data_IF_162912920475
#
_entry.id   IF_162912920475
#
_cell.length_a   1.000
_cell.length_b   1.000
_cell.length_c   1.000
_cell.angle_alpha   90.00
_cell.angle_beta   90.00
_cell.angle_gamma   90.00
#
_symmetry.space_group_name_H-M   'P 1'
#
loop_
_entity.id
_entity.type
_entity.pdbx_description
1 polymer ?
#
# COMPACT_ATOMS: atom_id res chain seq x y z
N UNK A 1 -19.69 12.42 24.62
CA UNK A 1 -19.03 13.32 25.03
C UNK A 1 -17.84 13.97 24.04
N UNK A 2 -17.82 15.29 24.34
CA UNK A 2 -16.73 15.95 23.15
C UNK A 2 -15.08 15.46 23.72
N UNK A 3 -14.64 14.95 22.79
CA UNK A 3 -12.82 15.20 23.43
C UNK A 3 -12.49 16.13 22.46
N UNK A 4 -12.11 17.56 22.71
CA UNK A 4 -11.33 18.01 22.57
C UNK A 4 -10.41 18.73 23.49
N UNK A 5 -9.79 17.31 24.01
CA UNK A 5 -8.55 17.05 24.88
C UNK A 5 -7.11 17.40 24.20
N UNK A 6 -7.25 18.63 24.42
CA UNK A 6 -5.79 18.91 23.66
C UNK A 6 -4.80 18.01 24.95
N UNK A 7 -3.80 17.49 24.40
CA UNK A 7 -2.84 16.62 25.22
C UNK A 7 -1.84 17.27 25.40
N UNK A 8 -1.18 17.19 26.37
CA UNK A 8 -0.33 18.20 27.09
C UNK A 8 0.80 19.07 26.31
N UNK A 9 1.16 18.09 25.23
CA UNK A 9 1.77 18.16 24.20
C UNK A 9 1.89 18.59 22.57
N UNK A 10 0.47 18.87 22.44
CA UNK A 10 0.22 19.11 21.20
C UNK A 10 0.92 20.52 20.30
N UNK A 11 1.59 20.48 19.48
CA UNK A 11 2.40 21.47 18.58
C UNK A 11 1.84 21.79 17.27
N UNK A 12 1.78 22.73 16.70
CA UNK A 12 1.84 23.46 15.54
C UNK A 12 2.64 22.42 14.62
N UNK A 13 1.88 21.75 13.33
CA UNK A 13 2.56 20.94 12.51
C UNK A 13 3.92 21.92 11.75
N UNK A 14 3.86 23.32 11.59
CA UNK A 14 4.73 23.83 11.48
C UNK A 14 5.95 23.61 11.73
N UNK A 15 5.84 23.85 13.58
CA UNK A 15 6.95 23.74 14.21
C UNK A 15 7.48 22.37 14.44
N UNK A 16 6.63 21.30 14.39
CA UNK A 16 7.55 20.17 13.93
C UNK A 16 8.34 19.65 12.52
N UNK A 17 7.92 20.00 11.74
CA UNK A 17 8.36 20.25 10.54
C UNK A 17 8.92 21.67 10.33
N UNK A 18 9.48 22.88 10.67
CA UNK A 18 10.22 23.75 10.38
C UNK A 18 10.41 24.12 8.92
N UNK A 19 9.57 24.99 8.36
CA UNK A 19 9.44 25.48 7.13
C UNK A 19 9.04 24.46 5.57
N UNK A 20 8.67 23.37 6.47
CA UNK A 20 7.91 22.63 5.39
C UNK A 20 6.37 22.77 4.79
N UNK A 21 6.04 23.18 6.09
CA UNK A 21 4.79 23.96 5.69
C UNK A 21 3.91 25.31 5.67
N UNK A 22 4.38 26.01 4.54
CA UNK A 22 4.01 27.73 3.92
C UNK A 22 3.09 27.91 3.10
N UNK A 23 1.77 28.53 3.26
CA UNK A 23 1.26 29.13 4.63
C UNK A 23 1.35 27.87 5.33
N UNK A 24 1.07 28.86 6.63
CA UNK A 24 0.71 27.61 8.20
C UNK A 24 -0.96 27.00 8.02
N UNK A 25 -0.81 26.36 8.25
CA UNK A 25 -1.88 25.20 7.95
C UNK A 25 -3.11 25.09 9.13
N UNK A 26 -2.98 25.73 9.90
CA UNK A 26 -3.11 25.56 11.42
C UNK A 26 -3.23 24.07 11.66
N UNK A 27 -2.51 22.72 11.12
CA UNK A 27 -2.95 21.37 11.72
C UNK A 27 -2.01 21.67 13.06
N UNK A 28 -2.42 20.82 14.37
CA UNK A 28 -1.48 20.37 15.34
C UNK A 28 -1.21 19.05 15.46
N UNK A 29 -0.15 18.47 16.12
CA UNK A 29 0.18 17.17 15.95
C UNK A 29 1.52 16.94 17.06
N UNK A 30 0.83 15.98 17.95
CA UNK A 30 1.17 15.58 19.30
C UNK A 30 2.64 14.06 18.77
N UNK A 31 3.38 14.31 19.29
CA UNK A 31 4.45 13.52 19.24
C UNK A 31 4.13 12.18 19.74
N UNK A 32 4.59 10.90 19.55
CA UNK A 32 3.95 9.50 19.41
C UNK A 32 5.22 8.58 18.77
N UNK A 33 5.54 7.80 19.81
CA UNK A 33 5.88 6.70 19.09
C UNK A 33 4.29 5.67 18.94
N UNK A 34 4.71 5.32 17.58
CA UNK A 34 3.62 4.62 16.98
C UNK A 34 4.25 3.63 16.08
N UNK A 35 3.45 2.07 16.45
CA UNK A 35 4.17 0.47 16.37
C UNK A 35 5.33 0.48 16.78
N UNK A 36 6.32 1.15 17.52
CA UNK A 36 7.81 1.05 17.76
C UNK A 36 8.14 1.94 17.06
N UNK A 37 8.01 3.33 16.18
CA UNK A 37 8.65 3.72 15.49
C UNK A 37 8.66 5.39 16.17
N UNK A 38 9.64 5.28 16.60
CA UNK A 38 9.83 6.89 17.69
C UNK A 38 10.31 8.07 16.52
N UNK A 39 9.85 9.22 16.97
CA UNK A 39 9.82 10.56 16.38
C UNK A 39 8.90 10.59 15.42
N UNK A 40 7.89 9.87 15.75
CA UNK A 40 6.12 9.96 15.25
C UNK A 40 5.69 11.08 15.30
N UNK A 41 4.90 11.02 14.47
CA UNK A 41 3.39 12.58 15.12
C UNK A 41 2.39 11.69 14.94
N UNK A 42 1.26 12.43 15.69
CA UNK A 42 0.13 12.00 14.88
C UNK A 42 -0.99 13.46 14.93
N UNK A 43 -1.69 13.46 14.15
CA UNK A 43 -2.29 14.35 13.46
C UNK A 43 -3.94 14.65 14.80
N UNK A 44 -4.00 15.58 15.57
CA UNK A 44 -4.93 15.83 16.36
C UNK A 44 -6.27 15.81 15.76
N UNK A 45 -7.34 16.13 16.40
CA UNK A 45 -8.46 15.79 15.71
C UNK A 45 -8.67 17.47 15.66
N UNK A 46 -9.08 17.47 14.36
CA UNK A 46 -9.95 19.28 14.21
C UNK A 46 -11.29 19.19 14.95
N UNK A 47 -11.02 20.45 15.51
CA UNK A 47 -12.78 21.14 16.37
C UNK A 47 -14.20 20.90 15.85
N UNK A 48 -15.19 20.92 15.51
CA UNK A 48 -16.28 20.52 15.52
C UNK A 48 -16.84 21.88 14.34
N UNK A 49 -16.51 23.02 14.46
CA UNK A 49 -16.48 23.83 13.41
C UNK A 49 -15.55 23.75 12.03
N UNK A 50 -14.76 22.78 12.32
CA UNK A 50 -13.70 22.64 10.98
C UNK A 50 -13.56 20.91 10.49
N UNK A 51 -14.61 20.24 11.12
CA UNK A 51 -14.90 18.59 11.24
C UNK A 51 -14.67 18.36 9.95
N UNK A 52 -15.22 19.19 8.56
CA UNK A 52 -14.74 18.75 7.14
C UNK A 52 -13.07 18.40 7.07
N UNK A 53 -12.65 18.91 7.57
CA UNK A 53 -11.00 18.37 7.76
C UNK A 53 -11.09 17.15 8.11
N UNK A 54 -11.41 16.73 8.94
CA UNK A 54 -11.34 15.61 9.37
C UNK A 54 -12.04 14.51 8.19
N UNK A 55 -11.01 14.07 6.96
CA UNK A 55 -11.24 12.78 6.23
C UNK A 55 -11.58 11.88 6.63
N UNK A 56 -12.15 11.30 7.71
CA UNK A 56 -12.42 9.99 8.35
C UNK A 56 -13.96 9.81 8.59
N UNK A 57 -14.64 9.19 8.92
CA UNK A 57 -15.68 8.55 9.63
C UNK A 57 -15.72 7.11 10.18
N UNK A 58 -16.65 7.17 10.71
CA UNK A 58 -16.73 5.78 11.53
C UNK A 58 -16.78 4.65 10.81
N UNK A 59 -15.67 3.51 11.21
CA UNK A 59 -16.03 2.15 10.34
C UNK A 59 -16.98 1.30 10.63
N UNK A 60 -17.83 1.46 11.67
CA UNK A 60 -19.27 1.20 11.55
C UNK A 60 -18.99 -0.10 12.16
N UNK A 61 -18.35 -0.78 13.33
CA UNK A 61 -17.77 -1.82 13.64
C UNK A 61 -16.98 -3.26 13.14
N UNK A 62 -16.89 -2.78 11.80
CA UNK A 62 -15.92 -3.35 10.72
C UNK A 62 -14.43 -3.70 11.44
N UNK A 63 -13.98 -4.80 11.33
CA UNK A 63 -12.38 -5.39 11.66
C UNK A 63 -12.13 -5.54 10.52
N UNK A 64 -10.67 -4.84 10.85
CA UNK A 64 -9.48 -4.42 10.20
C UNK A 64 -9.19 -6.18 9.20
N UNK A 65 -9.10 -6.08 8.25
CA UNK A 65 -7.95 -7.46 7.56
C UNK A 65 -7.20 -6.89 6.77
N UNK A 66 -7.02 -5.97 6.14
CA UNK A 66 -6.27 -5.49 5.15
C UNK A 66 -4.92 -4.38 5.36
N UNK A 67 -3.44 -4.57 5.05
CA UNK A 67 -3.09 -3.47 4.67
C UNK A 67 -3.19 -2.72 3.71
N UNK A 68 -3.07 -1.63 3.21
CA UNK A 68 -2.68 -1.13 1.84
C UNK A 68 -1.72 -0.05 1.66
N UNK A 69 -0.68 -0.55 0.87
CA UNK A 69 0.24 0.25 0.43
C UNK A 69 0.06 1.33 -0.70
N UNK A 70 0.70 2.40 -0.72
CA UNK A 70 0.45 3.55 -2.10
C UNK A 70 1.53 4.18 -2.23
N UNK A 71 1.40 5.21 -2.89
CA UNK A 71 2.24 6.09 -2.98
C UNK A 71 1.01 8.02 -3.36
N UNK A 72 2.27 8.71 -2.80
CA UNK A 72 1.42 9.90 -2.97
C UNK A 72 1.18 10.42 -4.58
N UNK A 73 2.28 10.56 -4.97
CA UNK A 73 2.33 11.72 -6.26
C UNK A 73 2.64 13.19 -5.87
N UNK A 74 3.17 12.82 -5.19
CA UNK A 74 3.25 14.53 -4.28
C UNK A 74 4.03 14.30 -3.55
N UNK A 75 4.49 15.55 -2.69
CA UNK A 75 5.59 16.34 -1.79
C UNK A 75 4.62 15.82 -0.06
N UNK A 76 5.35 15.50 0.67
CA UNK A 76 4.68 15.78 1.82
C UNK A 76 4.12 16.53 2.55
N UNK A 77 3.98 17.91 1.97
CA UNK A 77 3.36 19.06 2.45
C UNK A 77 2.06 18.87 2.22
N UNK A 78 2.25 18.82 0.78
CA UNK A 78 0.93 18.86 -0.09
C UNK A 78 -0.10 17.75 -0.04
N UNK A 79 0.48 16.70 0.20
CA UNK A 79 0.02 15.42 0.74
C UNK A 79 -0.77 15.69 1.83
N UNK A 80 -0.26 15.62 3.30
CA UNK A 80 -1.04 16.29 3.94
C UNK A 80 -2.11 17.26 4.11
N UNK A 81 -1.74 18.30 3.51
CA UNK A 81 -3.02 19.44 3.49
C UNK A 81 -4.09 18.87 2.92
N UNK A 82 -3.74 17.91 1.54
CA UNK A 82 -4.73 17.13 1.01
C UNK A 82 -5.86 16.56 1.74
N UNK A 83 -5.13 15.45 2.55
CA UNK A 83 -5.83 14.76 3.70
C UNK A 83 -6.56 15.41 4.88
N UNK A 84 -5.89 16.67 4.70
CA UNK A 84 -6.95 17.31 5.99
C UNK A 84 -7.31 18.75 5.55
N UNK A 85 -7.80 19.16 4.45
CA UNK A 85 -8.14 20.27 3.55
C UNK A 85 -9.51 20.20 4.02
N UNK A 86 -10.31 21.73 4.17
CA UNK A 86 -11.65 21.30 4.77
C UNK A 86 -12.58 21.59 3.41
N UNK A 87 -12.86 20.55 3.23
CA UNK A 87 -13.75 20.22 1.88
C UNK A 87 -14.98 19.21 2.08
N UNK A 88 -16.12 19.50 1.34
CA UNK A 88 -17.13 18.88 1.28
C UNK A 88 -17.40 17.38 0.60
N UNK A 89 -16.56 17.37 -0.39
CA UNK A 89 -16.70 16.62 -1.30
C UNK A 89 -15.68 16.42 -1.99
N UNK A 90 -15.37 14.99 -2.74
CA UNK A 90 -14.10 14.59 -3.16
C UNK A 90 -12.37 14.15 -1.91
N UNK A 91 -12.92 13.69 -0.60
CA UNK A 91 -11.89 13.74 0.42
C UNK A 91 -11.43 12.63 -0.15
N UNK A 92 -9.98 12.54 0.52
CA UNK A 92 -9.17 11.42 0.37
C UNK A 92 -8.47 12.09 1.90
N UNK A 93 -7.66 10.47 2.18
CA UNK A 93 -7.00 10.36 3.48
C UNK A 93 -6.36 8.93 3.70
N UNK A 94 -5.73 8.77 4.40
CA UNK A 94 -4.59 7.57 4.90
C UNK A 94 -4.29 7.33 6.03
N UNK A 95 -3.77 6.79 6.85
CA UNK A 95 -4.03 6.08 8.26
C UNK A 95 -2.37 6.92 8.26
N UNK A 96 -1.41 6.59 7.61
CA UNK A 96 -0.32 6.69 7.57
C UNK A 96 0.48 7.45 6.43
N UNK A 97 1.02 8.39 6.80
CA UNK A 97 2.12 8.91 5.59
C UNK A 97 3.94 8.65 6.16
N UNK A 98 4.23 7.87 5.10
CA UNK A 98 6.19 7.80 5.63
C UNK A 98 6.52 8.74 4.47
N UNK A 99 7.40 10.25 5.34
CA UNK A 99 7.96 10.61 4.54
C UNK A 99 9.12 9.90 3.65
N UNK A 100 9.63 10.60 2.09
CA UNK A 100 11.07 10.28 1.83
C UNK A 100 11.73 12.03 2.00
N UNK A 101 13.08 11.41 0.87
CA UNK A 101 14.13 12.72 1.78
C UNK A 101 13.54 13.97 0.32
N UNK A 102 13.13 14.91 1.37
CA UNK A 102 12.97 16.36 0.88
C UNK A 102 13.84 17.63 1.44
N UNK A 103 13.96 18.72 0.60
CA UNK A 103 14.62 19.53 0.87
C UNK A 103 15.01 20.03 2.63
N UNK A 104 13.27 19.99 3.02
CA UNK A 104 13.08 20.35 4.54
C UNK A 104 12.55 19.30 5.53
N UNK A 105 12.75 18.22 4.78
CA UNK A 105 11.94 16.63 5.28
C UNK A 105 12.86 15.22 5.60
N UNK A 106 12.90 15.19 6.99
CA UNK A 106 14.02 14.14 7.12
C UNK A 106 12.91 13.32 6.50
N UNK A 107 13.74 11.71 5.68
CA UNK A 107 13.09 10.65 5.32
C UNK A 107 12.90 9.95 6.05
N UNK A 108 11.88 8.86 6.10
CA UNK A 108 11.25 7.63 7.29
C UNK A 108 10.75 8.70 7.94
N UNK A 109 9.92 9.63 8.02
CA UNK A 109 9.65 9.88 8.90
C UNK A 109 7.99 9.55 9.16
N UNK A 110 7.26 9.15 10.33
CA UNK A 110 5.97 8.85 10.35
C UNK A 110 4.77 9.73 10.77
N UNK A 111 3.74 9.60 9.94
CA UNK A 111 2.88 10.42 10.50
C UNK A 111 1.39 9.69 10.12
N UNK A 112 0.51 10.02 11.58
CA UNK A 112 -0.58 9.23 11.51
C UNK A 112 -1.51 10.17 11.28
N UNK A 113 -2.24 10.52 9.84
CA UNK A 113 -2.88 11.39 9.92
C UNK A 113 -5.11 11.00 10.39
N UNK A 114 -4.97 9.65 10.25
CA UNK A 114 -6.42 9.14 10.48
C UNK A 114 -5.98 8.35 11.63
N UNK A 115 -6.69 8.18 13.18
CA UNK A 115 -6.94 7.18 14.26
C UNK A 115 -7.34 5.95 13.54
N UNK A 116 -6.33 4.64 13.93
CA UNK A 116 -6.76 3.50 13.12
C UNK A 116 -7.85 3.19 13.71
N UNK A 117 -8.82 3.13 14.49
CA UNK A 117 -10.43 3.08 14.69
C UNK A 117 -11.24 3.35 13.75
N UNK A 118 -10.36 4.44 13.51
CA UNK A 118 -11.59 5.25 12.21
C UNK A 118 -11.37 4.82 10.75
N UNK A 119 -12.22 4.64 10.06
CA UNK A 119 -12.13 4.57 8.15
C UNK A 119 -11.73 6.03 7.52
N UNK A 120 -10.21 5.62 7.22
CA UNK A 120 -9.90 6.87 6.25
C UNK A 120 -10.36 6.34 4.89
N UNK A 121 -10.09 7.40 3.97
CA UNK A 121 -10.49 7.29 2.42
C UNK A 121 -9.70 7.14 1.17
N UNK A 122 -9.10 6.23 1.60
CA UNK A 122 -7.57 5.93 0.91
C UNK A 122 -7.84 4.60 -0.89
N UNK A 123 -8.99 3.53 -0.03
CA UNK A 123 -9.34 2.63 -0.85
C UNK A 123 -9.81 3.00 -2.02
N UNK A 124 -11.50 3.83 -1.72
CA UNK A 124 -12.02 4.34 -2.53
C UNK A 124 -12.90 2.70 -3.23
N UNK A 125 -13.30 2.34 -4.49
CA UNK A 125 -13.98 1.40 -5.23
C UNK A 125 -12.74 0.22 -5.56
N UNK A 126 -13.06 -0.32 -4.55
CA UNK A 126 -12.17 -1.46 -4.22
C UNK A 126 -12.75 -2.91 -4.49
N UNK A 127 -11.64 -4.03 -4.53
CA UNK A 127 -12.02 -5.08 -3.86
C UNK A 127 -10.83 -6.06 -3.88
N UNK A 128 -11.06 -7.16 -3.20
CA UNK A 128 -9.82 -8.73 -3.03
C UNK A 128 -11.27 -9.33 -2.22
N UNK A 129 -10.48 -10.75 -3.12
CA UNK A 129 -11.79 -11.83 -3.07
C UNK A 129 -13.20 -11.48 -3.04
N UNK A 130 -13.72 -11.69 -1.57
CA UNK A 130 -15.43 -11.75 -1.61
C UNK A 130 -15.65 -10.31 -1.13
N UNK A 131 -14.56 -9.93 -0.43
CA UNK A 131 -14.63 -8.21 0.12
C UNK A 131 -14.78 -6.94 -0.88
N UNK A 132 -15.87 -5.79 -0.72
CA UNK A 132 -15.14 -5.11 -1.54
C UNK A 132 -15.69 -3.76 -0.54
N UNK A 133 -14.66 -2.46 -1.18
CA UNK A 133 -15.07 -0.99 -0.46
C UNK A 133 -14.34 -1.20 0.74
N UNK A 134 -12.98 -1.21 0.39
CA UNK A 134 -11.81 -1.97 1.23
C UNK A 134 -11.62 -0.70 2.59
N UNK A 135 -12.19 0.47 2.16
CA UNK A 135 -11.82 1.58 2.96
C UNK A 135 -12.16 1.01 4.62
N UNK A 136 -13.22 0.14 4.78
CA UNK A 136 -13.80 -0.20 6.36
C UNK A 136 -13.32 -0.90 6.78
N UNK A 137 -11.93 -1.91 6.15
CA UNK A 137 -11.50 -2.87 6.57
C UNK A 137 -10.08 -2.77 6.67
N UNK A 138 -9.76 -1.45 6.06
CA UNK A 138 -8.44 -2.00 5.61
C UNK A 138 -7.64 -1.32 6.32
N UNK A 139 -6.12 -0.64 6.63
CA UNK A 139 -5.62 0.51 7.05
C UNK A 139 -4.46 1.08 5.96
N UNK A 140 -4.17 1.82 5.77
CA UNK A 140 -3.98 2.92 4.38
C UNK A 140 -1.91 3.34 4.71
N UNK A 141 -1.60 3.09 3.93
CA UNK A 141 -0.08 3.78 4.35
C UNK A 141 0.27 4.46 2.80
N UNK A 142 0.87 5.54 3.25
CA UNK A 142 0.96 6.40 1.83
C UNK A 142 2.72 6.75 1.89
N UNK A 143 2.87 6.19 0.91
CA UNK A 143 4.69 6.55 0.93
C UNK A 143 4.89 7.69 0.11
N UNK A 144 5.51 8.71 0.33
CA UNK A 144 5.58 10.03 -0.26
C UNK A 144 6.81 9.55 -1.03
N UNK A 145 6.03 9.59 -2.63
CA UNK A 145 7.03 9.19 -3.94
C UNK A 145 6.52 9.65 -4.99
N UNK A 146 7.14 10.53 -6.06
CA UNK A 146 6.78 10.79 -7.54
C UNK A 146 5.64 9.90 -7.73
N UNK A 147 6.21 8.75 -8.05
CA UNK A 147 5.31 7.45 -8.69
C UNK A 147 6.14 7.11 -9.76
N UNK A 148 6.14 7.77 -11.36
CA UNK A 148 6.43 7.61 -12.19
C UNK A 148 6.44 8.90 -13.33
N UNK A 149 6.98 9.28 -14.11
CA UNK A 149 7.11 10.65 -14.88
C UNK A 149 6.97 9.24 -16.07
N UNK A 150 6.19 9.82 -17.56
CA UNK A 150 6.07 9.16 -18.76
C UNK A 150 7.05 9.35 -19.18
N UNK A 151 7.70 8.37 -20.10
CA UNK A 151 8.66 8.52 -21.12
C UNK A 151 8.99 10.05 -22.40
N UNK A 152 10.30 10.21 -22.60
CA UNK A 152 10.50 10.59 -23.77
C UNK A 152 11.11 9.90 -25.12
N UNK A 153 10.52 9.82 -26.34
CA UNK A 153 11.08 8.49 -26.99
C UNK A 153 12.22 8.88 -26.98
N UNK A 154 13.32 7.87 -27.06
CA UNK A 154 15.13 8.12 -27.31
C UNK A 154 15.10 6.71 -28.12
N UNK A 155 14.66 6.58 -29.51
CA UNK A 155 14.96 5.64 -29.93
C UNK A 155 14.51 3.97 -29.80
N UNK A 156 15.08 2.73 -30.19
CA UNK A 156 14.63 1.45 -30.45
C UNK A 156 14.12 0.91 -28.92
N UNK A 157 14.16 1.82 -27.98
CA UNK A 157 13.53 0.90 -26.01
C UNK A 157 13.25 2.35 -25.58
N UNK A 158 11.73 2.22 -25.24
CA UNK A 158 10.81 3.00 -24.80
C UNK A 158 10.30 2.24 -23.54
N UNK A 159 10.73 2.71 -22.01
CA UNK A 159 9.97 2.50 -21.42
C UNK A 159 8.66 3.69 -21.43
N UNK A 160 7.80 3.31 -21.41
CA UNK A 160 6.53 4.23 -21.44
C UNK A 160 6.72 5.08 -19.47
N UNK A 161 7.22 4.36 -19.32
CA UNK A 161 7.12 5.06 -18.00
C UNK A 161 8.32 4.65 -17.48
N UNK A 162 9.06 5.66 -16.43
CA UNK A 162 10.67 5.73 -15.44
C UNK A 162 9.72 6.04 -14.05
N UNK A 163 9.74 4.53 -13.56
CA UNK A 163 9.14 4.78 -12.09
C UNK A 163 10.30 5.01 -10.97
N UNK A 164 9.51 5.82 -9.86
CA UNK A 164 11.06 7.07 -8.84
C UNK A 164 11.08 5.43 -7.36
N UNK A 165 12.30 5.41 -6.88
CA UNK A 165 12.48 4.01 -6.05
C UNK A 165 12.07 4.77 -5.01
N UNK A 166 11.99 3.86 -4.16
CA UNK A 166 11.55 4.28 -2.44
C UNK A 166 12.69 4.63 -1.45
N UNK A 167 12.82 5.55 -0.60
CA UNK A 167 13.99 5.33 0.24
C UNK A 167 14.00 4.42 1.12
N UNK A 168 15.55 3.93 1.79
CA UNK A 168 15.50 2.61 2.09
C UNK A 168 15.12 3.13 3.89
N UNK A 169 14.74 4.56 4.38
CA UNK A 169 14.42 4.81 5.82
C UNK A 169 12.86 4.59 5.73
N UNK A 170 12.44 5.05 4.38
CA UNK A 170 10.73 5.08 4.11
C UNK A 170 10.17 3.43 4.49
N UNK A 171 11.50 2.68 3.57
CA UNK A 171 10.70 1.49 3.59
C UNK A 171 11.16 0.46 5.07
N UNK A 172 12.35 1.13 5.59
CA UNK A 172 12.74 0.35 7.06
C UNK A 172 11.73 0.90 8.04
N UNK A 173 10.99 2.01 7.88
CA UNK A 173 9.79 2.62 8.58
C UNK A 173 8.62 1.79 8.42
N UNK A 174 8.43 1.43 6.87
CA UNK A 174 7.20 0.83 6.53
C UNK A 174 7.06 -0.56 6.81
N UNK A 175 8.42 -1.28 6.77
CA UNK A 175 8.40 -2.52 7.38
C UNK A 175 7.92 -2.67 8.80
N UNK A 176 8.32 -1.65 9.63
CA UNK A 176 8.29 -1.69 11.39
C UNK A 176 6.88 -1.35 11.65
N UNK A 177 6.25 -0.58 11.10
CA UNK A 177 4.60 -0.37 11.57
C UNK A 177 3.74 -1.82 10.88
N UNK A 178 3.99 -1.84 9.51
CA UNK A 178 3.19 -3.01 9.23
C UNK A 178 3.71 -4.24 9.65
N UNK A 179 4.51 -4.77 10.22
CA UNK A 179 4.40 -5.76 11.09
C UNK A 179 3.51 -5.58 12.46
N UNK A 180 3.91 -4.69 13.11
CA UNK A 180 3.19 -4.47 14.56
C UNK A 180 1.74 -4.42 13.76
N UNK A 181 1.15 -3.89 13.07
CA UNK A 181 -0.39 -3.87 12.49
C UNK A 181 -0.56 -5.14 12.25
N UNK A 182 0.19 -5.48 11.84
CA UNK A 182 -0.21 -7.34 10.91
C UNK A 182 -0.30 -8.00 12.53
N UNK A 183 0.60 -8.21 13.63
CA UNK A 183 0.25 -8.69 14.85
C UNK A 183 -1.24 -8.15 15.43
N UNK A 184 -1.14 -6.93 15.49
CA UNK A 184 -2.22 -6.35 16.29
C UNK A 184 -3.61 -6.61 15.74
N UNK A 185 -3.92 -6.63 14.67
CA UNK A 185 -5.08 -7.11 13.97
C UNK A 185 -5.45 -8.47 13.33
N UNK A 186 -3.86 -9.45 13.50
CA UNK A 186 -4.24 -10.70 12.55
C UNK A 186 -4.26 -10.70 11.40
N UNK A 187 -3.37 -9.48 11.01
CA UNK A 187 -3.32 -9.71 9.33
C UNK A 187 -2.74 -10.79 8.55
N UNK A 188 -3.30 -11.28 7.95
CA UNK A 188 -2.43 -12.66 7.28
C UNK A 188 -1.53 -11.93 6.35
N UNK A 189 -0.15 -12.82 5.57
CA UNK A 189 0.56 -11.89 4.90
C UNK A 189 0.07 -11.55 3.59
N UNK A 190 -0.76 -12.87 2.81
CA UNK A 190 -1.82 -12.09 1.54
C UNK A 190 -2.66 -10.91 1.55
N UNK A 191 -2.49 -10.40 3.08
CA UNK A 191 -3.83 -9.45 2.95
C UNK A 191 -2.77 -8.18 2.91
N UNK A 192 -2.15 -8.08 2.87
CA UNK A 192 -1.13 -7.22 2.65
C UNK A 192 -0.67 -6.49 1.35
N UNK A 193 -1.57 -5.56 0.21
CA UNK A 193 -1.57 -5.75 -0.91
C UNK A 193 -1.19 -4.18 -1.27
N UNK A 194 -0.96 -4.14 -2.58
CA UNK A 194 -0.61 -2.51 -3.33
C UNK A 194 -2.37 -1.92 -3.62
N UNK A 195 -2.39 -0.79 -4.14
CA UNK A 195 -3.62 -0.05 -4.57
C UNK A 195 -3.66 -0.78 -5.81
N UNK A 196 -3.10 -1.52 -6.64
CA UNK A 196 -3.16 -1.95 -7.89
C UNK A 196 -3.48 -3.06 -7.98
N UNK A 197 -3.48 -4.11 -6.77
CA UNK A 197 -3.98 -5.29 -6.54
C UNK A 197 -6.12 -4.97 -6.28
N UNK A 198 -6.38 -3.95 -5.07
CA UNK A 198 -6.96 -4.15 -4.78
C UNK A 198 -8.31 -3.38 -5.73
N UNK A 199 -7.28 -2.44 -6.88
CA UNK A 199 -8.40 -1.90 -7.67
C UNK A 199 -7.49 -1.35 -9.26
N UNK A 200 -7.07 -2.82 -9.51
CA UNK A 200 -6.46 -3.15 -11.48
C UNK A 200 -7.31 -2.21 -12.42
N UNK A 201 -6.66 -1.89 -12.87
CA UNK A 201 -6.52 -1.05 -13.66
C UNK A 201 -7.13 0.56 -13.63
N UNK A 202 -8.12 0.40 -12.49
CA UNK A 202 -7.87 2.64 -11.52
C UNK A 202 -6.54 2.84 -11.29
N UNK A 203 -5.86 2.32 -10.91
CA UNK A 203 -4.69 2.42 -9.90
C UNK A 203 -3.29 1.65 -9.94
N UNK A 204 -2.23 2.74 -9.80
CA UNK A 204 -0.76 1.51 -10.20
C UNK A 204 -0.21 1.89 -9.26
N UNK A 205 -0.68 1.92 -7.71
CA UNK A 205 0.41 2.18 -6.94
C UNK A 205 0.39 1.03 -5.75
N UNK A 206 1.70 0.77 -5.02
CA UNK A 206 2.60 1.43 -4.73
C UNK A 206 3.56 1.16 -6.43
N UNK A 207 3.74 0.50 -7.22
CA UNK A 207 3.85 -0.06 -8.85
C UNK A 207 5.27 -0.59 -8.32
N UNK A 208 5.89 -1.23 -9.36
CA UNK A 208 7.19 -2.41 -9.67
C UNK A 208 8.28 -1.65 -8.75
N UNK A 209 8.45 -0.43 -8.44
CA UNK A 209 10.04 -0.60 -7.18
C UNK A 209 9.12 -0.34 -5.67
N UNK A 210 8.29 -0.76 -5.38
CA UNK A 210 7.65 -1.00 -4.35
C UNK A 210 8.59 -2.19 -3.96
N UNK A 211 9.60 -2.49 -2.62
CA UNK A 211 10.40 -3.43 -2.40
C UNK A 211 9.74 -4.39 -1.73
N UNK A 212 8.70 -4.72 -2.26
CA UNK A 212 7.73 -5.80 -1.35
C UNK A 212 8.94 -7.36 -1.24
N UNK A 213 9.91 -7.58 -1.60
CA UNK A 213 10.96 -8.95 -1.36
C UNK A 213 11.70 -8.43 0.29
N UNK A 214 11.38 -6.86 0.49
CA UNK A 214 12.65 -6.37 1.86
C UNK A 214 11.51 -6.41 2.63
N UNK A 215 10.37 -5.92 2.40
CA UNK A 215 9.45 -5.88 3.59
C UNK A 215 9.35 -7.42 3.79
N UNK A 216 8.92 -8.92 3.43
CA UNK A 216 9.43 -9.81 3.47
C UNK A 216 10.57 -10.33 4.29
N UNK A 217 11.49 -10.15 3.51
CA UNK A 217 12.63 -11.05 4.19
C UNK A 217 13.44 -9.86 4.96
N UNK A 218 13.25 -8.84 5.45
CA UNK A 218 13.53 -8.18 6.51
C UNK A 218 12.68 -8.01 7.78
N UNK A 219 11.50 -7.95 7.18
CA UNK A 219 10.38 -7.69 8.34
C UNK A 219 9.35 -8.96 8.55
N UNK A 220 9.41 -9.83 7.27
CA UNK A 220 7.91 -10.82 7.49
C UNK A 220 6.81 -9.88 7.22
N UNK A 221 6.50 -8.81 6.31
CA UNK A 221 5.29 -8.72 6.13
C UNK A 221 5.46 -8.93 4.67
N UNK A 222 4.28 -9.45 4.66
CA UNK A 222 3.31 -9.88 2.99
C UNK A 222 3.60 -10.84 2.47
N UNK A 223 2.83 -11.50 1.62
CA UNK A 223 3.14 -12.46 0.99
C UNK A 223 4.40 -12.64 -0.23
N UNK A 224 5.35 -13.58 0.04
CA UNK A 224 6.11 -13.63 -0.95
C UNK A 224 6.99 -15.43 -0.96
N UNK A 225 7.56 -15.60 -2.11
CA UNK A 225 8.06 -16.65 -2.28
C UNK A 225 9.47 -16.76 -1.51
N UNK A 226 10.25 -17.62 -0.98
CA UNK A 226 11.51 -17.63 -0.19
C UNK A 226 12.11 -18.61 -1.60
N UNK A 227 13.75 -17.82 -1.52
CA UNK A 227 14.94 -18.41 -2.21
C UNK A 227 14.67 -19.94 -2.82
N UNK A 228 14.21 -20.86 -1.98
CA UNK A 228 14.44 -22.20 -1.88
C UNK A 228 12.54 -22.76 -2.83
N UNK A 229 11.76 -21.68 -2.71
CA UNK A 229 10.35 -22.10 -2.97
C UNK A 229 10.22 -21.69 -4.62
N UNK A 230 11.43 -20.48 -5.24
CA UNK A 230 11.81 -20.51 -6.20
C UNK A 230 11.61 -21.83 -7.46
N UNK A 231 11.12 -22.90 -6.49
CA UNK A 231 11.73 -24.42 -7.51
C UNK A 231 10.21 -25.26 -7.06
N UNK A 232 10.28 -25.54 -8.40
CA UNK A 232 8.64 -26.24 -8.23
C UNK A 232 8.26 -27.87 -7.26
N UNK A 233 9.61 -28.74 -6.88
CA UNK A 233 9.25 -29.61 -6.74
C UNK A 233 8.66 -28.99 -4.72
N UNK A 234 10.10 -28.20 -4.65
CA UNK A 234 9.98 -27.64 -3.36
C UNK A 234 8.34 -27.02 -2.98
N UNK A 235 7.78 -26.52 -3.78
CA UNK A 235 6.31 -26.15 -3.74
C UNK A 235 5.56 -27.01 -3.38
N UNK A 236 5.71 -28.47 -4.52
CA UNK A 236 4.80 -29.67 -4.22
C UNK A 236 5.16 -30.17 -3.12
N UNK A 237 6.52 -30.77 -2.31
CA UNK A 237 6.45 -31.17 -1.44
C UNK A 237 6.25 -30.43 0.11
N UNK A 238 6.29 -28.87 -0.28
CA UNK A 238 5.77 -28.27 1.30
C UNK A 238 4.35 -28.03 1.34
N UNK A 239 3.29 -27.67 0.12
CA UNK A 239 2.49 -26.76 0.05
C UNK A 239 1.12 -27.95 -0.27
N UNK A 240 1.90 -28.78 -0.58
CA UNK A 240 0.82 -30.16 -1.41
C UNK A 240 -0.42 -29.37 -2.78
N UNK A 241 0.22 -28.33 -3.61
CA UNK A 241 -0.96 -27.72 -4.52
C UNK A 241 -2.16 -28.57 -5.11
N UNK A 242 -3.03 -27.72 -4.91
CA UNK A 242 -4.44 -28.40 -5.45
C UNK A 242 -4.52 -28.85 -7.11
N UNK A 243 -3.90 -27.17 -7.68
CA UNK A 243 -3.62 -27.47 -8.86
C UNK A 243 -2.83 -27.93 -9.36
N UNK A 244 -2.60 -28.36 -10.54
CA UNK A 244 -1.33 -28.98 -11.14
C UNK A 244 -0.67 -27.77 -11.60
N UNK A 245 1.00 -27.97 -11.77
CA UNK A 245 1.74 -26.88 -12.07
C UNK A 245 1.59 -27.02 -13.61
N UNK A 246 1.59 -25.35 -14.11
CA UNK A 246 1.14 -25.38 -15.53
C UNK A 246 2.73 -25.37 -16.57
N UNK A 247 2.63 -25.98 -17.28
CA UNK A 247 4.12 -25.90 -18.21
C UNK A 247 3.91 -25.17 -18.94
N UNK A 248 3.22 -24.26 -19.44
CA UNK A 248 3.32 -23.56 -20.42
C UNK A 248 2.93 -22.58 -20.40
N UNK A 249 3.21 -21.11 -20.62
CA UNK A 249 2.38 -19.77 -20.06
C UNK A 249 1.13 -19.99 -20.87
N UNK A 250 -0.22 -19.64 -20.39
CA UNK A 250 -1.47 -19.34 -21.01
C UNK A 250 -1.97 -18.38 -20.03
N UNK A 251 -2.73 -17.41 -20.80
CA UNK A 251 -3.20 -16.26 -20.16
C UNK A 251 -4.76 -16.21 -19.17
N UNK A 252 -5.46 -17.81 -19.90
CA UNK A 252 -6.75 -17.84 -18.96
C UNK A 252 -6.40 -18.51 -17.88
N UNK A 253 -5.64 -19.66 -17.72
CA UNK A 253 -5.00 -20.17 -16.45
C UNK A 253 -4.50 -19.22 -15.94
N UNK A 254 -3.44 -18.55 -15.92
CA UNK A 254 -3.03 -17.58 -15.01
C UNK A 254 -4.16 -16.74 -14.44
N UNK A 255 -4.96 -16.33 -15.37
CA UNK A 255 -6.04 -15.54 -14.70
C UNK A 255 -6.75 -15.93 -13.37
N UNK A 256 -7.12 -17.07 -13.83
CA UNK A 256 -7.97 -18.30 -12.71
C UNK A 256 -7.39 -18.64 -11.33
N UNK A 257 -5.83 -18.85 -11.98
CA UNK A 257 -4.94 -18.81 -10.41
C UNK A 257 -5.09 -17.12 -9.44
N UNK A 258 -5.02 -16.47 -10.50
CA UNK A 258 -4.88 -14.56 -9.87
C UNK A 258 -6.36 -14.60 -8.95
N UNK A 259 -7.41 -14.91 -9.71
CA UNK A 259 -8.95 -14.49 -9.14
C UNK A 259 -9.18 -15.46 -7.78
N UNK A 260 -8.62 -16.80 -8.43
CA UNK A 260 -8.36 -17.71 -6.82
C UNK A 260 -7.43 -17.67 -5.68
N UNK A 261 -6.09 -16.26 -5.91
CA UNK A 261 -5.58 -16.04 -4.94
C UNK A 261 -6.33 -15.26 -4.63
N UNK A 262 -6.63 -13.65 -5.19
CA UNK A 262 -7.94 -12.56 -4.52
C UNK A 262 -8.24 -11.48 -5.55
N UNK A 263 -7.83 -11.48 -6.56
CA UNK A 263 -7.56 -10.38 -7.77
C UNK A 263 -9.28 -10.68 -8.32
N UNK A 264 -9.83 -9.29 -8.07
CA UNK A 264 -11.43 -9.13 -8.43
C UNK A 264 -11.39 -8.35 -9.70
N UNK A 265 -12.72 -8.83 -10.50
CA UNK A 265 -12.91 -8.25 -11.84
C UNK A 265 -14.07 -6.96 -11.63
N UNK A 266 -13.78 -5.79 -11.28
CA UNK A 266 -14.53 -4.14 -11.19
C UNK A 266 -15.16 -4.02 -12.52
N UNK A 267 -16.22 -2.96 -12.34
CA UNK A 267 -16.37 -2.90 -14.07
C UNK A 267 -15.40 -2.36 -15.14
N UNK A 268 -14.11 -1.60 -14.63
CA UNK A 268 -13.29 -0.59 -15.12
C UNK A 268 -11.72 -1.57 -15.55
N UNK A 269 -11.94 -3.25 -14.90
CA UNK A 269 -10.87 -4.14 -14.67
C UNK A 269 -10.52 -4.95 -16.13
N UNK A 270 -9.57 -5.24 -16.65
CA UNK A 270 -9.29 -5.92 -17.49
C UNK A 270 -7.94 -7.14 -17.56
N UNK A 271 -8.25 -8.04 -17.79
CA UNK A 271 -7.29 -9.49 -18.18
C UNK A 271 -5.89 -8.67 -17.56
N UNK A 272 -5.58 -7.85 -18.35
CA UNK A 272 -4.33 -7.36 -19.45
C UNK A 272 -3.67 -6.12 -17.46
N UNK A 273 -5.29 -5.53 -17.22
CA UNK A 273 -4.72 -4.65 -15.95
C UNK A 273 -4.67 -5.47 -14.80
N UNK A 274 -5.12 -6.77 -14.40
CA UNK A 274 -5.18 -7.97 -12.96
C UNK A 274 -3.82 -8.16 -13.41
N UNK A 275 -3.23 -8.48 -14.34
CA UNK A 275 -1.39 -9.23 -15.00
C UNK A 275 -0.80 -8.14 -14.51
N UNK A 276 -1.06 -7.10 -15.03
CA UNK A 276 0.17 -5.61 -14.88
C UNK A 276 0.16 -5.69 -13.50
N UNK A 277 -1.25 -6.29 -12.37
CA UNK A 277 -0.81 -5.14 -10.53
C UNK A 277 -0.51 -6.54 -10.29
N UNK A 278 -0.42 -7.76 -10.72
CA UNK A 278 0.20 -8.78 -10.43
C UNK A 278 1.60 -9.06 -10.38
N UNK A 279 2.31 -8.79 -11.66
CA UNK A 279 3.18 -9.07 -11.94
C UNK A 279 4.05 -7.55 -11.23
N UNK A 280 3.81 -6.52 -10.97
CA UNK A 280 4.18 -4.99 -9.92
C UNK A 280 4.42 -5.45 -9.05
N UNK A 281 3.25 -6.39 -8.37
CA UNK A 281 3.69 -7.05 -6.33
C UNK A 281 4.77 -7.69 -6.50
N UNK A 282 4.80 -8.68 -7.77
CA UNK A 282 5.38 -9.95 -7.82
C UNK A 282 6.50 -10.11 -9.05
N UNK A 283 5.74 -11.17 -9.92
CA UNK A 283 6.88 -11.80 -10.76
C UNK A 283 8.08 -11.01 -11.62
N UNK A 284 7.35 -9.43 -11.69
CA UNK A 284 8.35 -8.11 -12.28
C UNK A 284 8.80 -7.21 -11.34
N UNK A 285 8.59 -7.67 -10.20
CA UNK A 285 8.63 -6.69 -8.36
C UNK A 285 10.16 -6.56 -9.03
N UNK A 286 10.86 -4.98 -8.96
CA UNK A 286 12.11 -4.85 -8.87
C UNK A 286 12.68 -4.90 -10.53
N UNK A 287 12.29 -5.73 -11.21
CA UNK A 287 12.47 -5.91 -12.64
C UNK A 287 11.62 -5.76 -13.71
N UNK A 288 12.19 -4.08 -14.11
CA UNK A 288 11.48 -3.40 -15.24
C UNK A 288 11.41 -4.14 -16.26
N UNK A 289 12.57 -4.91 -16.77
CA UNK A 289 12.69 -5.64 -17.99
C UNK A 289 11.72 -6.83 -18.11
N UNK A 290 11.27 -7.25 -17.09
CA UNK A 290 9.87 -7.91 -16.90
C UNK A 290 8.98 -7.67 -16.85
N UNK A 291 8.19 -6.22 -17.13
CA UNK A 291 7.00 -5.59 -16.61
C UNK A 291 6.52 -5.12 -18.28
N UNK A 292 5.93 -5.87 -18.91
CA UNK A 292 5.72 -5.56 -20.03
C UNK A 292 4.48 -6.95 -20.02
N UNK A 293 3.58 -6.91 -21.67
CA UNK A 293 2.43 -7.56 -21.81
C UNK A 293 2.60 -9.20 -21.98
N UNK A 294 3.95 -9.37 -22.28
CA UNK A 294 4.56 -11.04 -21.83
C UNK A 294 3.69 -11.60 -20.56
N UNK A 295 3.09 -12.82 -21.23
CA UNK A 295 3.06 -13.70 -20.43
C UNK A 295 4.01 -14.74 -20.14
N UNK A 296 4.81 -14.89 -19.50
CA UNK A 296 5.67 -16.09 -19.33
C UNK A 296 5.70 -16.72 -18.07
N UNK A 297 6.55 -18.25 -18.31
CA UNK A 297 6.56 -19.45 -16.98
C UNK A 297 6.91 -18.94 -16.02
N UNK A 298 7.47 -17.93 -15.86
CA UNK A 298 6.98 -17.31 -14.51
C UNK A 298 6.27 -16.90 -13.94
N UNK A 299 5.45 -15.92 -14.88
CA UNK A 299 4.29 -15.54 -14.19
C UNK A 299 3.28 -16.54 -13.82
N UNK A 300 3.34 -17.64 -14.64
CA UNK A 300 2.81 -19.00 -14.31
C UNK A 300 3.18 -19.69 -13.36
N UNK A 301 4.05 -19.50 -12.55
CA UNK A 301 5.22 -20.43 -11.42
C UNK A 301 4.65 -19.31 -10.42
N UNK A 302 4.72 -17.96 -10.68
CA UNK A 302 4.64 -17.01 -9.24
C UNK A 302 3.42 -17.28 -8.60
N UNK A 303 2.13 -17.26 -9.63
CA UNK A 303 0.55 -17.75 -8.72
C UNK A 303 0.40 -19.12 -8.61
N UNK A 304 0.81 -19.79 -9.38
CA UNK A 304 0.48 -21.22 -8.55
C UNK A 304 1.22 -21.66 -7.54
N UNK A 305 2.46 -21.05 -7.38
CA UNK A 305 3.27 -21.02 -5.74
C UNK A 305 2.52 -20.70 -4.89
N UNK A 306 1.93 -19.26 -5.23
CA UNK A 306 1.55 -18.44 -4.17
C UNK A 306 0.26 -19.10 -3.86
N UNK A 307 -0.81 -19.39 -4.60
CA UNK A 307 -2.00 -20.03 -4.76
C UNK A 307 -1.22 -21.45 -3.56
N UNK A 308 -0.38 -21.89 -3.55
CA UNK A 308 -0.28 -22.65 -3.12
C UNK A 308 -0.13 -22.87 -1.71
N UNK A 309 1.05 -21.74 -1.26
CA UNK A 309 1.44 -21.40 -0.14
C UNK A 309 0.89 -20.72 0.92
N UNK A 310 -0.51 -19.57 0.22
CA UNK A 310 -1.31 -18.41 0.89
C UNK A 310 -2.73 -19.37 0.91
N UNK A 311 -2.92 -20.54 0.19
CA UNK A 311 -4.45 -21.19 0.04
C UNK A 311 -4.65 -21.79 1.52
N UNK A 312 -3.82 -22.31 2.03
CA UNK A 312 -4.09 -22.60 3.71
C UNK A 312 -5.02 -22.03 4.79
N UNK A 313 -5.11 -20.43 4.53
CA UNK A 313 -5.22 -19.48 5.30
C UNK A 313 -7.02 -19.58 5.22
N UNK A 314 -7.13 -19.97 3.91
CA UNK A 314 -8.97 -19.63 3.52
C UNK A 314 -9.58 -21.00 4.39
N UNK A 315 -8.94 -21.85 5.12
CA UNK A 315 -9.98 -22.56 5.78
C UNK A 315 -10.37 -22.68 7.62
#
# INVERSE_FOLDING_TARGET
MSPTSKTANSIPIDQAFPGVFSPKTGINVTASTIHGVEGSYTIDTFPEAEKKRNHYDSREGSKIKYLIMHYTVDDFASTVKTFTSNISQGRTSSHFVITQKEEKVTRGKLLQVVPEDMRAWHAGVSAWKQDKNLNALSLGIEHVNTGFTEGEEHGEISYDRTYYPFDVDQIYTSGIISKDIMKQYNILPQYVLGHEDIAPGRKSDPAIFFPWPKLYNEHGVGAWLDNDEMNKDIIIQKYHPTRDYPTEPNQGVLLQMLISYGYCHAETTTSSSIIKAFKAHFSANQHPELYDDNIRQEEMFWAWALEAKYSCYNS
#
